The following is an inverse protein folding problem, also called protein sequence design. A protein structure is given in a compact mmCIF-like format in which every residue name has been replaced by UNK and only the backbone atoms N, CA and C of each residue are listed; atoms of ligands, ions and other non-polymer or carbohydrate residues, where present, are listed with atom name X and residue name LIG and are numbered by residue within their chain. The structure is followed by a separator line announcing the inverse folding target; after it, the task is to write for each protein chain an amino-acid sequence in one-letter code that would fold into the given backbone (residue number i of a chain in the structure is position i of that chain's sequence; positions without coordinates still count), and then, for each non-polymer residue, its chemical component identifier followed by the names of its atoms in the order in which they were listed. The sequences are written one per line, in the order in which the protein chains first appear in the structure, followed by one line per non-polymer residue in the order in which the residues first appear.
data_IF_002063504571
#
_entry.id   IF_002063504571
#
_cell.length_a   1.000
_cell.length_b   1.000
_cell.length_c   1.000
_cell.angle_alpha   90.00
_cell.angle_beta   90.00
_cell.angle_gamma   90.00
#
_symmetry.space_group_name_H-M   'P 1'
#
loop_
_entity.id
_entity.type
_entity.pdbx_description
1 polymer ?
#
# COMPACT_ATOMS: atom_id res chain seq x y z
N UNK A 1 -2.53 4.64 -11.82
CA UNK A 1 -0.95 4.02 -11.68
C UNK A 1 -0.52 3.09 -10.16
N UNK A 2 -0.51 4.30 -9.13
CA UNK A 2 -0.65 3.29 -7.66
C UNK A 2 -1.24 3.15 -7.24
N UNK A 3 -2.80 2.84 -7.66
CA UNK A 3 -3.89 1.81 -7.35
C UNK A 3 -3.60 0.38 -8.01
N UNK A 4 -3.21 0.18 -9.49
CA UNK A 4 -3.01 -0.91 -10.14
C UNK A 4 -1.94 -1.25 -10.08
N UNK A 5 -0.80 -0.75 -9.15
CA UNK A 5 0.17 -1.69 -8.69
C UNK A 5 -0.08 -2.12 -7.81
N UNK A 6 -0.54 -1.46 -6.87
CA UNK A 6 -1.16 -1.87 -5.59
C UNK A 6 -2.40 -3.05 -5.72
N UNK A 7 -3.25 -2.94 -6.56
CA UNK A 7 -3.90 -4.49 -6.80
C UNK A 7 -2.97 -5.24 -7.30
N UNK A 8 -1.85 -5.27 -8.31
CA UNK A 8 -1.49 -6.02 -9.17
C UNK A 8 -0.71 -6.48 -7.71
N UNK A 9 0.23 -6.27 -6.72
CA UNK A 9 0.78 -6.91 -5.81
C UNK A 9 0.11 -8.02 -4.67
N UNK A 10 -1.57 -7.33 -4.39
CA UNK A 10 -2.70 -7.98 -4.13
C UNK A 10 -2.51 -9.46 -4.72
N UNK A 11 -2.84 -9.13 -6.09
CA UNK A 11 -3.10 -10.51 -7.20
C UNK A 11 -1.58 -11.63 -6.73
N UNK A 12 -0.14 -10.98 -7.00
CA UNK A 12 1.05 -11.42 -6.05
C UNK A 12 0.96 -11.85 -4.80
N UNK A 13 0.14 -11.58 -3.63
CA UNK A 13 0.37 -11.65 -2.29
C UNK A 13 1.74 -11.18 -1.90
N UNK A 14 1.79 -9.76 -2.30
CA UNK A 14 3.28 -8.90 -1.83
C UNK A 14 2.45 -7.56 -1.21
N UNK A 15 1.58 -7.65 -1.08
CA UNK A 15 0.65 -6.09 -0.90
C UNK A 15 1.38 -5.08 0.17
N UNK A 16 1.41 -6.22 1.44
CA UNK A 16 1.80 -5.71 2.71
C UNK A 16 3.20 -4.89 2.50
N UNK A 17 4.28 -5.30 2.04
CA UNK A 17 5.52 -4.32 1.43
C UNK A 17 5.32 -3.15 1.02
N UNK A 18 4.28 -2.82 -0.25
CA UNK A 18 3.79 -1.93 -0.44
C UNK A 18 3.15 -0.57 0.96
N UNK A 19 2.13 -1.29 1.23
CA UNK A 19 1.45 -1.23 2.78
C UNK A 19 2.57 -0.32 3.89
N UNK A 20 3.66 -1.48 4.47
CA UNK A 20 5.00 -1.17 4.80
C UNK A 20 5.85 0.10 4.79
N UNK A 21 5.80 0.01 3.48
CA UNK A 21 6.85 1.27 2.27
C UNK A 21 6.81 2.65 2.94
N UNK A 22 4.62 2.47 2.67
CA UNK A 22 4.49 3.89 2.92
C UNK A 22 4.09 4.57 4.56
N UNK A 23 3.80 3.33 5.01
CA UNK A 23 3.66 4.08 6.38
C UNK A 23 5.27 4.03 6.89
N UNK A 24 6.22 3.49 6.48
CA UNK A 24 7.70 3.59 7.11
C UNK A 24 8.19 5.17 6.30
N UNK A 25 7.97 5.96 4.95
CA UNK A 25 8.03 6.45 4.35
C UNK A 25 7.53 8.00 4.93
N UNK A 26 6.31 7.80 5.57
CA UNK A 26 5.53 8.95 5.65
C UNK A 26 5.98 8.94 6.96
N UNK A 27 6.35 7.86 7.83
CA UNK A 27 7.16 7.91 9.41
C UNK A 27 8.51 9.00 9.26
N UNK A 28 9.51 9.47 8.07
CA UNK A 28 10.44 10.00 8.59
C UNK A 28 10.15 11.06 8.59
N UNK A 29 9.18 11.93 7.74
CA UNK A 29 8.53 13.28 8.26
C UNK A 29 8.16 13.68 9.51
N UNK A 30 8.16 12.82 10.64
CA UNK A 30 8.00 13.43 11.85
C UNK A 30 8.91 14.11 12.43
N UNK A 31 8.56 14.73 13.61
CA UNK A 31 9.02 15.80 14.23
C UNK A 31 9.24 15.91 15.83
N UNK A 32 7.78 15.45 16.01
CA UNK A 32 7.68 14.66 17.57
C UNK A 32 7.65 13.91 18.46
N UNK A 33 8.61 13.51 19.03
CA UNK A 33 9.19 12.56 19.66
C UNK A 33 8.09 11.65 20.09
N UNK A 34 7.17 12.20 20.92
CA UNK A 34 6.17 11.30 21.46
C UNK A 34 4.79 10.41 20.28
N UNK A 35 4.71 11.32 19.30
CA UNK A 35 4.35 10.79 18.06
C UNK A 35 4.86 9.40 17.65
N UNK A 36 6.87 9.84 17.11
CA UNK A 36 7.44 8.78 16.80
C UNK A 36 7.31 7.39 17.37
N UNK A 37 7.33 7.59 19.17
CA UNK A 37 7.04 6.56 20.38
C UNK A 37 5.88 5.39 19.23
N UNK A 38 5.06 6.39 19.69
CA UNK A 38 4.01 5.66 19.31
C UNK A 38 3.48 5.21 17.92
N UNK A 39 4.05 6.16 16.19
CA UNK A 39 3.97 5.40 15.34
C UNK A 39 5.37 4.40 14.76
N UNK A 40 6.05 4.39 15.52
CA UNK A 40 6.85 3.06 15.62
C UNK A 40 6.28 2.10 16.48
N UNK A 41 5.70 2.08 17.28
CA UNK A 41 4.97 0.70 17.80
C UNK A 41 4.05 0.43 16.82
N UNK A 42 3.05 1.39 16.83
CA UNK A 42 2.27 0.96 15.54
C UNK A 42 2.52 0.12 14.67
N UNK A 43 3.71 1.04 13.40
CA UNK A 43 4.07 0.18 12.51
C UNK A 43 4.84 -1.34 12.79
N UNK A 44 5.61 -0.97 14.14
CA UNK A 44 6.21 -3.00 14.06
C UNK A 44 5.43 -3.97 14.65
N UNK A 45 4.00 -3.20 15.20
CA UNK A 45 3.07 -4.20 15.62
C UNK A 45 2.32 -4.75 14.08
N UNK A 46 2.36 -3.71 13.67
CA UNK A 46 1.61 -4.13 12.01
C UNK A 46 2.28 -5.29 11.20
N UNK A 47 3.52 -4.67 11.40
CA UNK A 47 4.39 -5.31 10.27
C UNK A 47 5.66 -6.39 10.36
N UNK A 48 6.10 -6.27 11.39
CA UNK A 48 7.69 -7.21 12.04
C UNK A 48 7.22 -7.65 13.38
N UNK A 49 6.39 -7.68 14.16
CA UNK A 49 6.16 -8.45 15.40
C UNK A 49 5.46 -9.56 15.21
N UNK A 50 6.06 -10.81 16.00
CA UNK A 50 5.96 -12.38 15.39
C UNK A 50 4.23 -12.32 15.01
N UNK A 51 3.17 -11.61 15.67
CA UNK A 51 2.33 -11.92 15.44
C UNK A 51 1.31 -10.81 14.30
N UNK A 52 2.38 -10.20 14.01
CA UNK A 52 1.87 -9.13 12.84
C UNK A 52 0.67 -9.58 11.99
N UNK A 53 -0.32 -8.42 12.13
CA UNK A 53 -1.55 -9.33 10.57
C UNK A 53 -0.97 -8.96 9.49
N UNK A 54 -0.01 -8.57 9.22
CA UNK A 54 1.12 -7.91 7.78
C UNK A 54 2.41 -8.01 7.88
N UNK A 55 2.77 -9.37 8.03
CA UNK A 55 4.14 -9.48 8.30
C UNK A 55 4.88 -9.21 7.17
N UNK A 56 5.99 -8.43 6.85
CA UNK A 56 7.01 -8.57 6.27
C UNK A 56 7.87 -8.97 6.16
N UNK A 57 8.31 -9.84 4.42
CA UNK A 57 9.49 -10.55 5.12
C UNK A 57 10.95 -9.69 5.02
N UNK A 58 11.30 -10.23 6.52
CA UNK A 58 12.63 -9.86 7.03
C UNK A 58 13.49 -11.14 6.92
N UNK A 59 14.50 -11.03 6.99
CA UNK A 59 15.65 -11.88 7.88
C UNK A 59 15.50 -11.49 9.74
N UNK A 60 16.52 -12.94 10.25
CA UNK A 60 16.59 -12.45 11.43
C UNK A 60 17.34 -11.43 12.10
N UNK A 61 18.35 -11.44 11.10
CA UNK A 61 19.65 -10.26 11.03
C UNK A 61 18.78 -8.77 11.57
N UNK A 62 17.90 -8.30 10.50
CA UNK A 62 17.17 -7.32 9.91
C UNK A 62 16.29 -6.93 10.84
N UNK A 63 15.77 -8.17 11.53
CA UNK A 63 14.39 -8.07 12.72
C UNK A 63 15.07 -7.63 13.78
N UNK A 64 16.23 -7.93 14.07
CA UNK A 64 16.72 -8.49 15.65
C UNK A 64 17.82 -7.04 15.68
N UNK A 65 18.21 -6.19 14.47
CA UNK A 65 18.80 -4.61 14.07
C UNK A 65 17.44 -3.59 14.23
N UNK A 66 16.58 -4.03 13.82
CA UNK A 66 15.54 -3.11 13.42
C UNK A 66 14.92 -3.13 15.07
N UNK A 67 14.58 -4.09 15.90
CA UNK A 67 14.19 -4.36 17.49
C UNK A 67 15.11 -3.32 18.42
N UNK A 68 16.36 -3.26 17.64
CA UNK A 68 17.32 -2.54 19.15
C UNK A 68 17.26 -1.28 18.54
N UNK A 69 16.76 -0.56 17.29
CA UNK A 69 16.70 0.75 16.78
C UNK A 69 15.28 1.42 17.23
N UNK A 70 14.35 0.13 17.75
CA UNK A 70 12.91 0.69 18.00
C UNK A 70 13.09 1.06 19.68
N UNK A 71 13.90 0.61 20.13
CA UNK A 71 14.26 0.76 21.93
C UNK A 71 14.45 2.35 21.90
N UNK A 72 15.10 3.00 21.54
CA UNK A 72 14.84 4.66 21.30
C UNK A 72 14.82 5.10 19.66
N UNK A 73 13.16 5.27 19.05
CA UNK A 73 13.47 5.63 17.88
C UNK A 73 13.46 7.11 17.94
N UNK A 74 13.35 6.74 16.34
CA UNK A 74 14.26 8.23 15.87
C UNK A 74 13.05 8.31 14.42
N UNK A 75 12.55 9.54 13.67
CA UNK A 75 11.90 9.29 12.66
C UNK A 75 12.79 8.60 11.25
N UNK A 76 13.92 8.40 11.82
CA UNK A 76 14.75 7.51 10.66
C UNK A 76 15.48 5.86 11.16
N UNK A 77 14.28 5.18 12.09
CA UNK A 77 14.61 4.00 12.80
C UNK A 77 14.03 3.07 11.76
N UNK A 78 13.11 3.37 10.51
CA UNK A 78 12.81 2.30 9.77
C UNK A 78 13.83 2.25 8.92
N UNK A 79 14.47 3.44 8.33
CA UNK A 79 15.09 3.61 7.20
C UNK A 79 15.69 2.42 6.57
N UNK A 80 16.39 2.06 7.10
CA UNK A 80 17.38 0.67 6.19
C UNK A 80 16.19 -0.63 5.93
N UNK A 81 15.39 -0.64 6.70
CA UNK A 81 14.20 -1.33 6.12
C UNK A 81 13.24 -0.98 5.19
N UNK A 82 12.93 0.23 4.97
CA UNK A 82 12.51 1.46 4.24
C UNK A 82 13.22 0.93 2.55
N UNK A 83 14.68 0.99 2.60
CA UNK A 83 15.81 0.64 1.55
C UNK A 83 15.48 -0.61 1.00
N UNK A 84 15.67 -1.70 1.49
CA UNK A 84 15.42 -2.91 1.46
C UNK A 84 14.50 -3.50 1.21
N UNK A 85 12.61 -2.60 1.66
CA UNK A 85 11.54 -2.94 1.11
C UNK A 85 11.33 -2.28 -0.33
N UNK A 86 11.82 -0.96 -0.69
CA UNK A 86 11.94 -0.15 -1.88
C UNK A 86 12.75 -1.34 -3.27
N UNK A 87 13.51 -1.57 -2.84
CA UNK A 87 14.65 -2.58 -3.77
C UNK A 87 13.61 -3.90 -4.52
N UNK A 88 13.35 -4.87 -3.15
CA UNK A 88 12.21 -5.73 -4.04
C UNK A 88 11.27 -5.03 -4.46
N UNK A 89 10.16 -3.75 -3.57
CA UNK A 89 9.10 -3.55 -4.89
C UNK A 89 9.81 -2.60 -6.32
N UNK A 90 10.50 -2.35 -6.58
CA UNK A 90 11.10 -1.95 -7.88
C UNK A 90 11.89 -2.86 -8.77
N UNK A 91 12.90 -4.28 -7.65
CA UNK A 91 13.32 -5.47 -8.72
C UNK A 91 12.67 -6.03 -9.03
N UNK A 92 11.37 -7.04 -8.33
CA UNK A 92 10.67 -8.17 -8.51
C UNK A 92 9.23 -7.83 -8.80
N UNK A 93 8.92 -6.88 -8.30
CA UNK A 93 7.30 -6.56 -8.73
C UNK A 93 7.02 -5.52 -9.85
N UNK A 94 7.65 -4.45 -10.15
CA UNK A 94 7.62 -3.26 -10.92
C UNK A 94 8.17 -3.54 -12.02
N UNK A 95 9.00 -4.55 -12.65
CA UNK A 95 9.20 -4.78 -13.74
C UNK A 95 7.80 -5.91 -14.82
N UNK A 96 7.41 -6.50 -13.77
CA UNK A 96 6.57 -7.32 -14.31
C UNK A 96 4.88 -6.81 -14.70
N UNK A 97 5.32 -5.71 -12.96
CA UNK A 97 3.71 -4.71 -13.41
C UNK A 97 3.65 -3.96 -14.88
N UNK A 98 4.41 -3.61 -14.95
CA UNK A 98 4.64 -2.41 -16.10
C UNK A 98 4.19 -3.41 -17.98
N UNK A 99 4.70 -4.18 -17.98
CA UNK A 99 3.88 -5.72 -18.86
C UNK A 99 2.58 -6.19 -18.67
N UNK A 100 2.40 -5.95 -17.55
CA UNK A 100 0.75 -6.83 -16.84
C UNK A 100 -0.25 -5.75 -17.25
N UNK A 101 -1.15 -6.60 -17.52
CA UNK A 101 -2.70 -5.92 -18.55
C UNK A 101 -3.27 -4.95 -17.33
N UNK A 102 -3.24 -5.13 -15.98
CA UNK A 102 -3.47 -3.99 -15.24
C UNK A 102 -2.47 -2.73 -15.46
N UNK A 103 -1.36 -2.54 -15.80
CA UNK A 103 -0.31 -1.48 -16.13
C UNK A 103 -0.83 -0.81 -17.07
N UNK A 104 -1.19 -1.71 -18.63
CA UNK A 104 -2.04 -1.25 -19.68
C UNK A 104 -3.26 -0.45 -19.28
N UNK A 105 -4.42 -1.25 -18.53
CA UNK A 105 -5.85 -0.83 -18.45
C UNK A 105 -5.60 0.18 -17.82
N UNK A 106 -4.82 0.50 -16.67
CA UNK A 106 -4.89 1.89 -15.80
C UNK A 106 -3.72 3.15 -16.84
N UNK A 107 -3.39 2.77 -17.86
CA UNK A 107 -2.15 3.44 -18.62
C UNK A 107 -3.49 4.54 -19.93
N UNK A 108 -4.14 3.28 -20.24
CA UNK A 108 -5.20 3.96 -21.38
C UNK A 108 -7.04 3.91 -20.75
N UNK A 109 -6.82 4.30 -19.58
CA UNK A 109 -7.99 4.84 -18.64
C UNK A 109 -9.31 3.74 -18.34
N UNK A 110 -8.68 2.60 -18.79
CA UNK A 110 -9.68 1.46 -19.28
C UNK A 110 -9.76 0.65 -18.17
N UNK A 111 -9.83 0.72 -16.73
CA UNK A 111 -10.13 0.36 -15.66
C UNK A 111 -11.08 -0.36 -15.29
N UNK A 112 -11.80 -1.65 -15.96
CA UNK A 112 -12.86 -2.58 -15.07
C UNK A 112 -12.10 -2.94 -14.21
N UNK A 113 -12.06 -2.73 -13.06
CA UNK A 113 -11.94 -3.25 -11.68
C UNK A 113 -12.47 -4.94 -11.63
N UNK A 114 -10.96 -6.11 -12.15
CA UNK A 114 -12.13 -7.65 -12.05
C UNK A 114 -12.17 -7.77 -10.55
N UNK A 115 -13.04 -7.89 -9.58
CA UNK A 115 -13.45 -8.24 -8.14
C UNK A 115 -12.74 -9.49 -8.03
N UNK A 116 -11.48 -9.61 -7.24
CA UNK A 116 -11.12 -10.99 -6.36
C UNK A 116 -12.05 -11.09 -5.61
N UNK A 117 -12.44 -12.84 -5.47
CA UNK A 117 -13.37 -13.21 -4.74
C UNK A 117 -12.60 -14.10 -3.43
N UNK A 118 -11.17 -13.52 -3.55
CA UNK A 118 -10.51 -13.95 -2.13
C UNK A 118 -10.89 -13.36 -1.07
N UNK A 119 -11.50 -14.21 -0.25
CA UNK A 119 -11.88 -14.24 1.32
C UNK A 119 -11.16 -13.40 2.38
N UNK A 120 -10.19 -12.69 2.23
CA UNK A 120 -9.16 -12.11 3.18
C UNK A 120 -10.20 -10.34 3.21
N UNK A 121 -10.30 -9.90 3.80
CA UNK A 121 -10.58 -8.48 4.59
C UNK A 121 -9.81 -7.81 3.43
N UNK A 122 -10.66 -6.93 2.63
CA UNK A 122 -9.73 -5.62 2.30
C UNK A 122 -9.64 -4.78 2.72
N UNK A 123 -8.67 -3.84 1.95
CA UNK A 123 -8.13 -2.61 2.39
C UNK A 123 -8.97 -1.51 2.70
N UNK A 124 -9.31 -0.81 4.01
CA UNK A 124 -10.39 0.19 3.71
C UNK A 124 -10.36 0.93 2.74
N UNK A 125 -8.76 1.47 2.06
CA UNK A 125 -8.49 2.26 0.80
C UNK A 125 -9.40 1.91 -0.70
N UNK A 126 -9.38 0.73 -1.14
CA UNK A 126 -10.12 0.08 -1.88
C UNK A 126 -11.59 0.21 -1.85
N UNK A 127 -11.92 0.29 -0.85
CA UNK A 127 -13.55 0.24 -0.14
C UNK A 127 -13.78 1.74 -0.22
N UNK A 128 -13.11 2.92 -0.39
CA UNK A 128 -13.19 4.18 -0.44
C UNK A 128 -13.37 4.76 -1.66
N UNK A 129 -12.13 3.68 -2.17
CA UNK A 129 -12.05 4.38 -3.79
C UNK A 129 -13.27 3.79 -4.77
N UNK A 130 -13.53 2.71 -4.15
CA UNK A 130 -15.08 1.69 -4.85
C UNK A 130 -15.88 2.33 -5.05
N UNK A 131 -16.00 3.67 -3.54
CA UNK A 131 -17.66 4.56 -3.16
C UNK A 131 -17.25 5.66 -4.03
N UNK A 132 -15.32 5.91 -4.21
CA UNK A 132 -15.47 7.05 -5.43
C UNK A 132 -16.15 7.02 -6.76
N UNK A 133 -15.70 5.94 -6.92
CA UNK A 133 -15.78 5.50 -8.60
C UNK A 133 -17.14 5.40 -8.79
N UNK A 134 -17.92 4.47 -7.81
CA UNK A 134 -19.17 4.57 -7.84
C UNK A 134 -20.07 5.93 -7.62
N UNK A 135 -19.87 6.49 -7.16
CA UNK A 135 -20.14 8.11 -7.02
C UNK A 135 -20.04 8.67 -8.51
N UNK A 136 -18.56 8.93 -8.85
CA UNK A 136 -18.45 9.72 -9.97
C UNK A 136 -18.64 9.21 -11.39
N UNK A 137 -19.63 7.98 -11.15
CA UNK A 137 -20.56 7.16 -12.28
C UNK A 137 -21.27 7.62 -12.20
N UNK A 138 -22.54 8.00 -11.29
CA UNK A 138 -23.73 8.04 -10.89
C UNK A 138 -23.79 9.60 -11.58
N UNK A 139 -22.78 10.50 -11.58
CA UNK A 139 -22.49 11.87 -11.66
C UNK A 139 -22.53 12.39 -12.91
N UNK A 140 -21.68 11.45 -13.56
CA UNK A 140 -21.76 11.45 -14.91
C UNK A 140 -22.81 11.06 -15.50
N UNK A 141 -24.04 9.70 -15.24
CA UNK A 141 -24.77 9.62 -15.87
C UNK A 141 -26.05 10.52 -15.59
N UNK A 142 -26.00 11.17 -14.90
CA UNK A 142 -27.06 11.76 -14.45
C UNK A 142 -26.65 13.35 -15.72
N UNK A 143 -25.42 14.08 -15.77
CA UNK A 143 -24.83 15.03 -16.65
C UNK A 143 -25.20 13.96 -18.50
N UNK A 144 -25.47 13.00 -18.81
CA UNK A 144 -25.76 12.49 -19.76
C UNK A 144 -27.45 12.28 -20.29
N UNK A 145 -28.19 12.30 -18.88
CA UNK A 145 -29.36 12.31 -19.32
C UNK A 145 -30.09 13.34 -19.07
N UNK A 146 -29.45 14.57 -18.63
CA UNK A 146 -30.02 15.81 -18.61
C UNK A 146 -29.76 17.14 -20.32
N UNK A 147 -28.52 16.05 -20.38
CA UNK A 147 -28.05 16.86 -21.92
C UNK A 147 -28.69 15.82 -22.65
N UNK A 148 -30.04 14.96 -22.59
CA UNK A 148 -30.63 14.11 -24.08
C UNK A 148 -32.15 14.93 -23.84
N UNK A 149 -32.55 15.42 -22.68
CA UNK A 149 -33.78 16.18 -22.34
C UNK A 149 -33.67 17.49 -22.73
N UNK A 150 -32.80 17.94 -23.38
CA UNK A 150 -32.39 19.81 -24.17
C UNK A 150 -32.98 19.40 -25.50
#
# INVERSE_FOLDING_TARGET
MMLAFREYLYQQFAHENLSFYLEAANFEYLTDQKEIEVRAKEIFDKFVAPSAPLPINLDFVVTQRLQKALQKPTNLSFKPVTDKIWKVLTNEWFPDFVVSPLYHACNDETIEFIKSDGGRKRSRTLDEYDQLCQNIGHSRNKKKEDAKNL
#
